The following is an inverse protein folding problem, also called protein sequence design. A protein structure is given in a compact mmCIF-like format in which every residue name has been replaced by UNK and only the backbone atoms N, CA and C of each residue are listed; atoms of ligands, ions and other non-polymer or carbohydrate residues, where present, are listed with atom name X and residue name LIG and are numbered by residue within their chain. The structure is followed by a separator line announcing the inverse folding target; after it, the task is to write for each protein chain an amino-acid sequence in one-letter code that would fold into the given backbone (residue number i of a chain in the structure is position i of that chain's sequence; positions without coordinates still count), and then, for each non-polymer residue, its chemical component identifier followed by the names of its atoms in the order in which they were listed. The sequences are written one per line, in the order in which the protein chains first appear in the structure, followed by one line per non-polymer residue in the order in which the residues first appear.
data_IF_683519847649
#
_entry.id   IF_683519847649
#
_cell.length_a   1.000
_cell.length_b   1.000
_cell.length_c   1.000
_cell.angle_alpha   90.00
_cell.angle_beta   90.00
_cell.angle_gamma   90.00
#
_symmetry.space_group_name_H-M   'P 1'
#
loop_
_entity.id
_entity.type
_entity.pdbx_description
1 polymer ?
#
# COMPACT_ATOMS: atom_id res chain seq x y z
N UNK A 1 -11.13 29.51 -17.20
CA UNK A 1 -10.21 28.73 -16.19
C UNK A 1 -11.85 27.73 -15.67
N UNK A 2 -11.57 26.01 -15.54
CA UNK A 2 -12.43 25.72 -15.19
C UNK A 2 -12.19 25.77 -13.73
N UNK A 3 -13.67 25.61 -12.79
CA UNK A 3 -13.83 26.09 -11.69
C UNK A 3 -14.56 24.77 -11.51
N UNK A 4 -14.36 23.89 -9.94
CA UNK A 4 -15.33 22.97 -9.15
C UNK A 4 -15.29 23.42 -7.90
N UNK A 5 -16.79 23.68 -7.70
CA UNK A 5 -17.10 24.43 -6.50
C UNK A 5 -16.37 26.02 -6.07
N UNK A 6 -15.71 26.20 -5.35
CA UNK A 6 -14.93 27.50 -5.01
C UNK A 6 -13.33 27.45 -5.50
N UNK A 7 -12.98 26.10 -6.00
CA UNK A 7 -11.10 25.68 -6.29
C UNK A 7 -11.14 26.17 -7.81
N UNK A 8 -10.08 26.87 -7.89
CA UNK A 8 -9.78 27.31 -9.83
C UNK A 8 -9.01 26.04 -10.08
N UNK A 9 -9.24 24.89 -10.93
CA UNK A 9 -8.78 24.22 -11.43
C UNK A 9 -7.51 24.53 -12.16
N UNK A 10 -6.19 24.37 -12.08
CA UNK A 10 -4.88 24.33 -12.78
C UNK A 10 -4.56 23.61 -13.48
N UNK A 11 -3.94 22.37 -13.06
CA UNK A 11 -3.35 21.39 -13.96
C UNK A 11 -4.00 20.10 -13.49
N UNK A 12 -3.83 18.86 -14.25
CA UNK A 12 -3.74 18.15 -14.27
C UNK A 12 -2.48 17.06 -13.32
N UNK A 13 -3.17 16.27 -12.33
CA UNK A 13 -1.52 16.04 -11.58
C UNK A 13 -1.83 14.79 -11.79
N UNK A 14 -2.93 13.68 -11.53
CA UNK A 14 -3.14 12.66 -12.35
C UNK A 14 -4.20 11.82 -12.90
N UNK A 15 -4.07 11.30 -14.11
CA UNK A 15 -5.40 10.04 -14.25
C UNK A 15 -5.53 8.97 -13.91
N UNK A 16 -5.95 8.41 -12.80
CA UNK A 16 -6.83 6.92 -12.88
C UNK A 16 -8.05 6.71 -14.05
N UNK A 17 -8.39 5.12 -13.53
CA UNK A 17 -9.49 4.52 -14.04
C UNK A 17 -11.02 5.54 -12.77
N UNK A 18 -10.61 5.55 -12.00
CA UNK A 18 -11.88 5.96 -11.23
C UNK A 18 -11.84 7.35 -11.11
N UNK A 19 -10.43 7.72 -11.02
CA UNK A 19 -10.76 9.47 -10.45
C UNK A 19 -9.23 10.13 -11.44
N UNK A 20 -9.54 11.69 -11.55
CA UNK A 20 -8.25 12.15 -12.20
C UNK A 20 -8.04 13.23 -10.70
N UNK A 21 -6.89 13.79 -10.70
CA UNK A 21 -6.35 14.62 -9.40
C UNK A 21 -5.93 16.01 -10.14
N UNK A 22 -6.05 17.00 -9.52
CA UNK A 22 -6.35 18.60 -10.38
C UNK A 22 -5.44 19.19 -9.09
N UNK A 23 -4.45 19.75 -9.47
CA UNK A 23 -3.89 21.11 -8.97
C UNK A 23 -5.08 21.93 -9.04
N UNK A 24 -5.31 22.82 -7.90
CA UNK A 24 -6.27 23.77 -7.88
C UNK A 24 -5.54 25.03 -7.10
N UNK A 25 -6.27 25.98 -7.02
CA UNK A 25 -6.11 27.36 -6.36
C UNK A 25 -7.30 27.55 -5.17
N UNK A 26 -7.30 27.22 -4.06
CA UNK A 26 -8.47 28.11 -3.01
C UNK A 26 -8.46 29.26 -2.89
N UNK A 27 -8.91 30.47 -3.49
CA UNK A 27 -9.15 31.91 -3.25
C UNK A 27 -9.63 32.18 -1.94
N UNK A 28 -10.14 31.56 -0.90
CA UNK A 28 -10.78 31.70 0.32
C UNK A 28 -9.78 31.49 1.94
N UNK A 29 -8.87 30.19 1.10
CA UNK A 29 -7.84 30.23 1.46
C UNK A 29 -6.59 30.90 1.67
N UNK A 30 -6.48 31.27 0.50
CA UNK A 30 -4.92 31.89 -0.29
C UNK A 30 -4.10 30.65 -0.12
N UNK A 31 -4.58 29.52 -1.01
CA UNK A 31 -3.65 28.07 -1.21
C UNK A 31 -3.75 27.58 -2.07
N UNK A 32 -2.41 26.59 -2.40
CA UNK A 32 -2.40 25.11 -3.20
C UNK A 32 -3.36 24.39 -2.81
N UNK A 33 -4.26 23.57 -3.47
CA UNK A 33 -5.02 22.47 -2.61
C UNK A 33 -4.68 21.35 -4.08
N UNK A 34 -4.99 20.09 -3.68
CA UNK A 34 -5.32 18.99 -5.02
C UNK A 34 -6.55 18.37 -4.77
N UNK A 35 -7.20 18.43 -5.69
CA UNK A 35 -9.18 18.05 -5.90
C UNK A 35 -8.83 17.12 -6.57
N UNK A 36 -9.14 15.48 -5.77
CA UNK A 36 -9.38 14.01 -6.62
C UNK A 36 -11.29 14.52 -7.49
N UNK A 37 -11.70 14.30 -8.38
CA UNK A 37 -13.09 14.40 -9.12
C UNK A 37 -13.24 12.84 -9.60
N UNK A 38 -13.95 12.21 -9.14
CA UNK A 38 -14.60 10.92 -9.55
C UNK A 38 -14.60 11.24 -11.40
N UNK A 39 -14.37 10.13 -11.91
CA UNK A 39 -14.55 9.59 -13.22
C UNK A 39 -15.93 9.89 -14.00
N UNK A 40 -16.03 10.23 -14.82
CA UNK A 40 -17.52 10.52 -14.98
C UNK A 40 -18.36 8.83 -15.50
N UNK A 41 -17.68 8.18 -16.28
CA UNK A 41 -18.25 6.43 -16.25
C UNK A 41 -18.35 5.96 -14.91
N UNK A 42 -18.24 6.52 -13.64
CA UNK A 42 -18.56 6.11 -12.55
C UNK A 42 -19.17 7.16 -11.88
N UNK A 43 -19.74 7.93 -11.72
CA UNK A 43 -20.36 9.11 -11.52
C UNK A 43 -22.22 8.37 -11.09
N UNK A 44 -22.47 7.73 -12.28
CA UNK A 44 -24.03 6.97 -11.91
C UNK A 44 -23.83 5.51 -10.86
N UNK A 45 -22.65 4.79 -10.56
CA UNK A 45 -22.57 3.54 -9.79
C UNK A 45 -22.72 4.22 -8.31
N UNK A 46 -23.52 4.04 -7.86
CA UNK A 46 -23.63 4.47 -6.34
C UNK A 46 -22.60 3.72 -5.28
N UNK A 47 -22.58 2.56 -5.45
CA UNK A 47 -21.50 2.13 -4.55
C UNK A 47 -20.03 2.38 -4.96
N UNK A 48 -19.36 2.97 -6.05
CA UNK A 48 -17.99 3.46 -6.29
C UNK A 48 -18.38 4.84 -5.26
N UNK A 49 -19.38 5.83 -5.71
CA UNK A 49 -19.62 7.24 -5.44
C UNK A 49 -19.25 6.86 -3.77
N UNK A 50 -20.34 6.14 -2.88
CA UNK A 50 -20.33 6.15 -1.35
C UNK A 50 -18.53 5.23 -1.13
N UNK A 51 -18.13 4.95 -1.64
CA UNK A 51 -16.93 4.33 -1.08
C UNK A 51 -15.96 5.20 -1.48
N UNK A 52 -15.73 5.79 -2.41
CA UNK A 52 -15.35 7.59 -2.93
C UNK A 52 -15.51 8.09 -1.92
N UNK A 53 -16.42 8.62 -1.50
CA UNK A 53 -17.06 9.23 -0.16
C UNK A 53 -15.87 8.57 0.96
N UNK A 54 -16.57 7.53 1.57
CA UNK A 54 -15.88 6.55 2.43
C UNK A 54 -14.40 6.76 2.40
N UNK A 55 -12.84 6.73 1.75
CA UNK A 55 -12.06 7.00 1.68
C UNK A 55 -11.76 8.69 1.97
N UNK A 56 -12.54 9.83 1.32
CA UNK A 56 -12.05 11.07 2.01
C UNK A 56 -12.60 10.82 3.29
N UNK A 57 -13.50 10.21 3.87
CA UNK A 57 -13.87 10.46 5.47
C UNK A 57 -13.29 9.53 6.44
N UNK A 58 -12.17 8.61 5.89
CA UNK A 58 -11.23 8.03 6.31
C UNK A 58 -10.41 8.58 6.10
N UNK A 59 -9.47 8.96 5.43
CA UNK A 59 -8.65 10.36 5.20
C UNK A 59 -8.68 11.19 6.27
N UNK A 60 -9.60 11.95 6.61
CA UNK A 60 -10.25 13.47 7.00
C UNK A 60 -10.04 12.52 8.55
N UNK A 61 -10.28 11.61 8.96
CA UNK A 61 -9.95 11.04 10.28
C UNK A 61 -8.62 10.61 11.14
N UNK A 62 -7.40 10.59 10.00
CA UNK A 62 -6.45 10.29 10.45
C UNK A 62 -5.51 11.84 10.43
N UNK A 63 -4.81 11.85 11.65
CA UNK A 63 -3.81 12.88 12.05
C UNK A 63 -3.10 13.06 11.97
N UNK A 64 -1.98 13.03 10.88
CA UNK A 64 -0.73 12.55 10.82
C UNK A 64 -0.12 13.62 9.54
N UNK A 65 1.63 14.00 9.83
CA UNK A 65 2.01 14.59 8.82
C UNK A 65 2.87 13.92 7.43
N UNK A 66 2.31 12.59 8.09
CA UNK A 66 2.87 11.20 6.94
C UNK A 66 1.22 10.32 6.20
N UNK A 67 0.16 11.22 5.74
CA UNK A 67 -0.65 11.16 5.48
C UNK A 67 -1.07 12.29 5.06
N UNK A 68 -1.55 12.62 3.55
CA UNK A 68 -2.24 13.48 2.72
C UNK A 68 -3.38 13.73 3.69
N UNK A 69 -4.03 15.07 4.00
CA UNK A 69 -4.77 15.35 4.83
C UNK A 69 -5.75 15.55 3.85
N UNK A 70 -7.37 15.32 3.58
CA UNK A 70 -8.64 16.10 3.59
C UNK A 70 -9.53 16.82 4.24
N UNK A 71 -9.29 18.06 3.33
CA UNK A 71 -10.09 19.60 4.01
C UNK A 71 -11.31 19.72 3.93
N UNK A 72 -12.28 19.11 2.77
CA UNK A 72 -13.46 19.50 2.08
C UNK A 72 -14.04 18.34 1.16
N UNK A 73 -15.07 18.46 1.46
CA UNK A 73 -15.78 17.12 0.33
C UNK A 73 -16.99 17.63 -0.67
N UNK A 74 -17.10 17.82 -1.97
CA UNK A 74 -18.16 18.46 -2.29
C UNK A 74 -18.78 17.22 -3.36
N UNK A 75 -19.97 17.62 -4.17
CA UNK A 75 -20.81 17.30 -5.54
C UNK A 75 -20.92 18.29 -6.46
N UNK A 76 -20.27 18.38 -7.66
CA UNK A 76 -20.31 19.08 -8.76
C UNK A 76 -21.24 18.20 -10.28
N UNK A 77 -21.89 18.48 -10.77
CA UNK A 77 -22.45 17.64 -12.18
C UNK A 77 -22.73 16.47 -11.48
N UNK A 78 -23.15 16.14 -10.30
CA UNK A 78 -23.47 14.79 -10.07
C UNK A 78 -22.28 13.64 -9.73
N UNK A 79 -21.22 14.73 -9.83
CA UNK A 79 -19.83 14.09 -9.78
C UNK A 79 -18.85 14.49 -8.13
N UNK A 80 -18.89 12.93 -7.27
CA UNK A 80 -18.31 13.88 -6.06
C UNK A 80 -16.65 14.27 -6.32
N UNK A 81 -16.50 14.85 -5.38
CA UNK A 81 -14.86 15.47 -5.14
C UNK A 81 -14.39 15.55 -3.74
N UNK A 82 -13.27 15.28 -3.48
CA UNK A 82 -12.59 15.97 -2.09
C UNK A 82 -11.68 16.41 -2.37
N UNK A 83 -11.03 17.19 -1.55
CA UNK A 83 -9.97 18.61 -1.49
C UNK A 83 -9.09 18.14 -0.29
N UNK A 84 -7.44 18.03 -0.79
CA UNK A 84 -6.94 17.72 0.01
C UNK A 84 -5.20 18.12 -0.30
N UNK A 85 -3.89 18.01 0.66
CA UNK A 85 -2.77 18.72 0.74
C UNK A 85 -2.23 18.59 -0.66
N UNK A 86 -1.84 20.19 -1.52
CA UNK A 86 -1.57 19.89 -2.62
C UNK A 86 0.18 19.40 -2.03
N UNK A 87 0.99 18.80 -2.33
CA UNK A 87 2.48 18.03 -2.40
C UNK A 87 3.08 18.37 -3.28
N UNK A 88 3.69 19.76 -3.21
CA UNK A 88 4.93 19.62 -4.28
C UNK A 88 5.54 19.10 -4.70
N UNK A 89 6.39 17.97 -4.24
CA UNK A 89 7.71 17.85 -4.66
C UNK A 89 7.36 16.87 -5.50
N UNK A 90 6.28 16.01 -6.11
CA UNK A 90 6.31 15.47 -6.95
C UNK A 90 5.45 13.99 -6.09
N UNK A 91 6.34 12.57 -6.90
CA UNK A 91 6.06 11.32 -6.35
C UNK A 91 6.73 10.60 -6.47
N UNK A 92 7.05 9.32 -6.00
CA UNK A 92 8.36 8.43 -5.53
C UNK A 92 7.98 7.63 -7.43
N UNK A 93 6.91 7.51 -8.11
CA UNK A 93 7.51 7.21 -9.38
C UNK A 93 8.56 8.18 -10.41
N UNK A 94 8.52 9.39 -9.74
CA UNK A 94 9.17 10.31 -10.28
C UNK A 94 10.60 10.16 -10.08
N UNK A 95 10.57 9.06 -9.00
CA UNK A 95 12.15 9.09 -8.53
C UNK A 95 13.19 7.87 -9.02
N UNK A 96 12.48 6.45 -9.81
CA UNK A 96 12.31 5.18 -10.65
C UNK A 96 13.83 5.64 -11.13
N UNK A 97 14.84 4.88 -11.12
CA UNK A 97 15.95 5.22 -12.02
C UNK A 97 17.21 6.21 -11.77
N UNK A 98 16.50 7.07 -11.08
CA UNK A 98 17.73 8.61 -10.60
C UNK A 98 17.73 8.83 -9.26
N UNK A 99 17.19 7.68 -8.48
CA UNK A 99 17.59 7.63 -6.99
C UNK A 99 19.50 7.12 -7.56
N UNK A 100 19.87 7.77 -6.23
CA UNK A 100 21.40 7.29 -5.59
C UNK A 100 20.69 6.09 -4.61
N UNK A 101 21.52 4.97 -4.44
CA UNK A 101 21.28 3.83 -3.38
C UNK A 101 21.00 4.07 -2.19
N UNK A 102 21.62 5.27 -1.28
CA UNK A 102 21.06 5.46 0.04
C UNK A 102 19.89 7.04 0.03
N UNK A 103 19.78 7.03 -1.19
CA UNK A 103 18.62 8.01 -1.29
C UNK A 103 17.41 7.24 -1.60
N UNK A 104 17.39 6.35 -2.26
CA UNK A 104 16.01 5.36 -2.56
C UNK A 104 16.05 4.21 -1.10
N UNK A 105 17.08 3.95 -0.28
CA UNK A 105 16.77 3.53 0.59
C UNK A 105 16.40 4.07 1.94
N UNK A 106 16.89 5.45 2.11
CA UNK A 106 15.74 6.61 2.58
C UNK A 106 14.28 6.77 2.15
N UNK A 107 13.75 7.29 1.11
CA UNK A 107 12.59 7.34 0.44
C UNK A 107 11.92 6.33 0.79
N UNK A 108 12.52 4.90 0.38
CA UNK A 108 11.47 3.37 1.20
C UNK A 108 11.51 3.34 2.83
N UNK A 109 12.60 3.42 3.46
CA UNK A 109 11.84 3.67 4.76
C UNK A 109 11.36 4.68 5.36
N UNK A 110 10.85 6.29 4.14
CA UNK A 110 10.20 7.03 5.22
C UNK A 110 8.78 6.58 4.47
N UNK A 111 8.90 5.98 3.28
CA UNK A 111 7.37 5.30 2.67
C UNK A 111 6.71 3.84 3.98
N UNK A 112 7.44 3.47 3.98
CA UNK A 112 7.15 2.27 5.31
C UNK A 112 6.68 2.87 6.77
N UNK A 113 7.48 4.03 6.95
CA UNK A 113 7.28 5.07 8.25
C UNK A 113 5.22 5.38 8.09
N UNK A 114 5.60 5.89 6.32
CA UNK A 114 3.88 6.80 6.63
C UNK A 114 2.92 5.13 6.24
N UNK A 115 2.87 4.18 5.71
CA UNK A 115 2.12 3.13 5.33
C UNK A 115 2.38 2.69 7.45
N UNK A 116 3.02 2.71 8.15
CA UNK A 116 2.60 2.43 9.36
C UNK A 116 1.65 3.10 10.37
N UNK A 117 1.90 4.02 10.31
CA UNK A 117 0.80 5.39 10.52
C UNK A 117 -0.40 4.84 9.91
N UNK A 118 -0.90 4.27 8.73
CA UNK A 118 -2.18 3.74 8.42
C UNK A 118 -2.90 2.65 9.49
N UNK A 119 -1.75 1.80 9.18
CA UNK A 119 -1.81 0.16 9.66
C UNK A 119 -2.14 0.51 11.58
N UNK A 120 -1.56 1.54 12.09
CA UNK A 120 -1.76 2.00 13.73
C UNK A 120 -3.19 2.63 13.94
N UNK A 121 -3.80 2.58 13.01
CA UNK A 121 -5.35 3.06 12.54
C UNK A 121 -6.17 2.13 12.27
N UNK A 122 -5.46 0.71 12.20
CA UNK A 122 -6.32 0.01 11.47
C UNK A 122 -6.62 -0.48 10.45
N UNK A 123 -6.15 0.46 9.46
CA UNK A 123 -5.87 0.34 7.81
C UNK A 123 -5.02 0.00 7.47
N UNK A 124 -5.67 -0.96 6.02
CA UNK A 124 -4.83 -1.70 5.09
C UNK A 124 -4.90 -0.80 3.71
N UNK A 125 -3.78 -0.53 3.62
CA UNK A 125 -3.94 0.32 2.34
C UNK A 125 -3.80 0.17 0.81
N UNK A 126 -3.54 -1.13 0.62
CA UNK A 126 -3.68 -2.15 -0.46
C UNK A 126 -3.94 -2.11 -1.97
N UNK A 127 -3.59 -0.65 -2.02
CA UNK A 127 -2.37 0.02 -3.41
C UNK A 127 -1.06 0.77 -3.41
N UNK A 128 -0.33 -0.24 -2.41
CA UNK A 128 1.25 0.87 -2.35
C UNK A 128 1.93 0.55 -3.44
N UNK A 129 2.35 2.06 -3.90
CA UNK A 129 3.13 2.32 -5.19
C UNK A 129 3.43 3.12 -5.66
N UNK A 130 4.18 3.58 -6.17
CA UNK A 130 5.56 4.53 -6.10
C UNK A 130 4.53 5.75 -6.24
N UNK A 131 3.92 5.81 -7.12
CA UNK A 131 2.43 7.19 -7.67
C UNK A 131 1.70 7.71 -6.42
N UNK A 132 1.46 6.60 -5.39
CA UNK A 132 0.53 6.63 -4.19
C UNK A 132 1.59 7.13 -3.38
N UNK A 133 2.72 7.78 -3.10
CA UNK A 133 3.95 8.01 -2.28
C UNK A 133 4.54 9.66 -2.65
N UNK A 134 4.00 10.50 -2.02
CA UNK A 134 4.41 11.49 -1.91
C UNK A 134 5.37 12.18 -1.56
N UNK A 135 6.24 13.05 -2.20
CA UNK A 135 7.68 13.83 -1.97
C UNK A 135 7.27 15.14 -0.75
N UNK A 136 7.28 14.93 0.35
CA UNK A 136 7.95 16.18 0.90
C UNK A 136 8.96 16.86 0.83
N UNK A 137 9.14 17.53 0.15
CA UNK A 137 10.42 18.47 -0.21
C UNK A 137 10.65 19.68 0.60
N UNK A 138 9.73 19.85 0.87
CA UNK A 138 9.51 20.83 2.58
C UNK A 138 10.59 20.58 3.94
N UNK A 139 10.48 18.96 3.72
CA UNK A 139 11.24 18.99 5.11
C UNK A 139 12.87 18.48 4.51
N UNK A 140 13.99 18.76 5.24
CA UNK A 140 15.12 17.51 5.68
C UNK A 140 15.41 16.89 6.51
N UNK A 141 15.57 15.46 6.13
CA UNK A 141 15.88 14.97 5.01
C UNK A 141 14.33 14.61 4.57
N UNK A 142 13.73 14.68 2.93
CA UNK A 142 13.08 14.85 2.38
C UNK A 142 12.26 13.40 3.18
N UNK A 143 10.58 13.89 3.25
CA UNK A 143 9.81 12.82 4.23
C UNK A 143 8.86 12.59 2.96
N UNK A 144 8.37 11.43 3.32
CA UNK A 144 6.92 10.10 2.54
C UNK A 144 5.65 10.72 3.15
N UNK A 145 4.56 10.82 1.99
CA UNK A 145 3.49 10.77 2.37
C UNK A 145 2.76 9.86 1.44
N UNK A 146 1.66 9.49 2.41
CA UNK A 146 0.81 8.45 1.50
C UNK A 146 -0.46 8.90 1.46
N UNK A 147 -0.85 8.99 0.26
CA UNK A 147 -2.05 9.30 -0.29
C UNK A 147 -2.65 7.97 -1.11
N UNK A 148 -3.67 8.24 -1.70
CA UNK A 148 -4.72 7.58 -2.07
C UNK A 148 -5.10 6.02 -1.76
N UNK A 149 -5.85 5.80 -0.61
CA UNK A 149 -6.24 4.38 -0.13
C UNK A 149 -7.26 3.75 -1.33
N UNK A 150 -6.70 3.45 -2.55
CA UNK A 150 -7.93 2.84 -3.03
C UNK A 150 -8.97 1.92 -2.94
N UNK A 151 -9.71 2.45 -2.13
CA UNK A 151 -10.86 1.88 -1.87
C UNK A 151 -11.83 1.56 -3.14
N UNK A 152 -12.16 2.50 -3.66
CA UNK A 152 -13.28 2.38 -4.75
C UNK A 152 -12.59 1.55 -5.75
N UNK A 153 -11.27 1.22 -5.63
CA UNK A 153 -10.61 0.45 -7.17
C UNK A 153 -11.40 -1.50 -6.42
N UNK A 154 -11.37 -1.35 -4.97
CA UNK A 154 -11.42 -2.99 -4.56
C UNK A 154 -12.83 -3.07 -4.66
N UNK A 155 -13.52 -2.22 -5.42
CA UNK A 155 -15.11 -2.96 -5.34
C UNK A 155 -15.14 -3.16 -7.29
N UNK A 156 -14.66 -2.37 -7.88
CA UNK A 156 -14.67 -3.30 -9.12
C UNK A 156 -14.05 -4.35 -9.34
N UNK A 157 -12.80 -5.06 -8.59
CA UNK A 157 -11.92 -5.79 -8.81
C UNK A 157 -13.27 -6.98 -8.22
N UNK A 158 -13.90 -6.72 -7.05
CA UNK A 158 -15.00 -7.58 -6.41
C UNK A 158 -16.17 -7.95 -7.10
N UNK A 159 -16.91 -6.65 -7.70
CA UNK A 159 -17.91 -6.49 -8.46
C UNK A 159 -17.53 -7.38 -10.45
N UNK A 160 -16.37 -8.24 -10.27
CA UNK A 160 -16.65 -9.31 -11.30
C UNK A 160 -16.71 -7.93 -13.01
N UNK A 161 -16.32 -6.42 -12.16
CA UNK A 161 -16.60 -5.15 -13.54
C UNK A 161 -14.74 -5.46 -13.55
N UNK A 162 -14.43 -6.72 -14.79
CA UNK A 162 -13.07 -6.59 -14.89
C UNK A 162 -12.07 -5.40 -15.40
N UNK A 163 -12.04 -4.25 -14.75
CA UNK A 163 -11.40 -3.33 -15.15
C UNK A 163 -9.65 -3.55 -14.67
N UNK A 164 -9.47 -3.88 -15.05
CA UNK A 164 -7.61 -4.39 -15.08
C UNK A 164 -6.83 -3.59 -15.18
N UNK A 165 -7.60 -2.70 -13.59
CA UNK A 165 -6.88 -1.12 -13.08
C UNK A 165 -6.36 -1.15 -12.19
N UNK A 166 -5.92 -1.93 -11.75
CA UNK A 166 -4.65 -2.32 -10.68
C UNK A 166 -3.30 -2.51 -11.24
N UNK A 167 -2.36 -2.34 -10.83
CA UNK A 167 -0.78 -2.03 -11.35
C UNK A 167 -0.63 -3.78 -10.57
N UNK A 168 -0.76 -5.00 -11.19
CA UNK A 168 -0.53 -6.00 -10.25
C UNK A 168 0.70 -6.44 -10.15
N UNK A 169 1.72 -5.62 -10.41
CA UNK A 169 3.24 -5.80 -10.56
C UNK A 169 3.26 -5.49 -8.76
N UNK A 170 2.37 -4.73 -7.89
CA UNK A 170 2.94 -4.46 -6.56
C UNK A 170 2.26 -5.20 -5.82
N UNK A 171 0.94 -6.09 -5.97
CA UNK A 171 0.00 -6.91 -5.48
C UNK A 171 0.60 -8.06 -4.82
N UNK A 172 0.52 -8.33 -3.43
CA UNK A 172 0.99 -9.27 -2.89
C UNK A 172 -0.04 -10.53 -3.18
N UNK A 173 0.70 -11.84 -3.38
CA UNK A 173 0.39 -12.81 -3.92
C UNK A 173 -1.10 -13.69 -3.27
N UNK A 174 -1.62 -13.11 -2.34
CA UNK A 174 -2.77 -13.64 -1.44
C UNK A 174 -4.25 -12.58 -1.87
N UNK A 175 -3.41 -11.11 -1.61
CA UNK A 175 -4.20 -10.21 -2.65
C UNK A 175 -5.29 -11.14 -4.13
N UNK A 176 -3.82 -11.25 -4.96
CA UNK A 176 -4.42 -11.82 -6.18
C UNK A 176 -5.19 -13.18 -6.49
N UNK A 177 -4.47 -14.02 -5.28
CA UNK A 177 -5.50 -15.41 -5.36
C UNK A 177 -6.61 -15.05 -4.93
N UNK A 178 -6.79 -14.33 -3.55
CA UNK A 178 -7.96 -14.20 -3.10
C UNK A 178 -7.72 -15.82 -1.78
N UNK A 179 -6.87 -15.63 -1.48
CA UNK A 179 -6.43 -16.75 -0.38
C UNK A 179 -6.99 -16.65 0.96
N UNK A 180 -7.82 -15.89 1.21
CA UNK A 180 -8.29 -15.77 3.07
C UNK A 180 -8.23 -14.43 3.18
N UNK A 181 -8.29 -14.06 4.54
CA UNK A 181 -8.03 -12.56 4.34
C UNK A 181 -6.61 -11.98 4.63
N UNK A 182 -6.21 -10.70 4.19
CA UNK A 182 -5.03 -10.65 4.59
C UNK A 182 -5.18 -9.24 5.19
N UNK A 183 -3.85 -8.65 5.58
CA UNK A 183 -3.26 -7.62 6.33
C UNK A 183 -2.15 -6.91 6.09
N UNK A 184 -1.03 -5.93 7.17
CA UNK A 184 -0.42 -5.04 6.99
C UNK A 184 0.61 -5.77 6.06
N UNK A 185 0.52 -6.92 6.15
CA UNK A 185 2.16 -7.26 5.10
C UNK A 185 1.58 -7.60 4.14
N UNK A 186 0.49 -7.50 3.61
CA UNK A 186 0.26 -7.59 1.82
C UNK A 186 0.90 -5.90 1.44
N UNK A 187 1.13 -4.68 2.77
CA UNK A 187 1.39 -3.30 2.04
C UNK A 187 3.05 -3.65 2.42
N UNK A 188 3.47 -4.29 3.29
CA UNK A 188 5.09 -4.58 3.50
C UNK A 188 5.38 -5.43 2.00
N UNK A 189 4.90 -6.42 1.26
CA UNK A 189 5.25 -6.63 0.27
C UNK A 189 5.15 -5.75 -0.70
N UNK A 190 4.43 -4.97 -1.09
CA UNK A 190 4.47 -3.91 -1.97
C UNK A 190 5.50 -3.05 -1.35
N UNK A 191 6.07 -1.89 -0.30
CA UNK A 191 7.03 -1.69 -0.10
C UNK A 191 8.41 -2.52 -0.08
N UNK A 192 8.69 -3.55 -0.48
CA UNK A 192 9.47 -4.15 -1.13
C UNK A 192 9.39 -4.38 -2.52
N UNK A 193 8.70 -4.02 -3.02
CA UNK A 193 8.52 -4.40 -4.67
C UNK A 193 8.94 -2.44 -5.03
N UNK A 194 7.94 -1.77 -4.24
CA UNK A 194 8.54 -0.22 -4.39
C UNK A 194 10.26 -0.23 -4.46
N UNK A 195 10.50 -0.54 -3.21
CA UNK A 195 12.24 -0.45 -3.11
C UNK A 195 13.08 -1.09 -3.98
N UNK A 196 12.45 -2.66 -4.43
CA UNK A 196 13.25 -3.30 -5.46
C UNK A 196 13.60 -2.55 -6.99
N UNK A 197 12.31 -1.26 -6.82
CA UNK A 197 12.07 -0.44 -8.39
C UNK A 197 13.17 0.37 -8.49
N UNK A 198 12.51 1.43 -6.98
CA UNK A 198 13.99 2.55 -6.96
C UNK A 198 14.99 2.31 -6.70
N UNK A 199 15.79 0.85 -6.57
CA UNK A 199 16.92 0.78 -6.49
C UNK A 199 17.14 0.41 -7.99
N UNK A 200 16.94 -0.13 -8.84
CA UNK A 200 17.15 -1.03 -9.78
C UNK A 200 16.40 -0.15 -11.21
N UNK A 201 15.71 0.56 -10.72
CA UNK A 201 14.63 1.27 -12.12
C UNK A 201 13.70 -0.08 -12.43
N UNK A 202 13.53 -1.20 -12.06
CA UNK A 202 12.83 -2.50 -12.86
C UNK A 202 11.76 -3.21 -11.68
N UNK A 203 10.73 -3.44 -11.77
CA UNK A 203 10.27 -4.47 -11.04
C UNK A 203 10.46 -5.94 -11.17
N UNK A 204 10.65 -6.54 -9.56
CA UNK A 204 11.13 -7.89 -9.56
C UNK A 204 10.61 -9.00 -10.76
N UNK A 205 9.45 -8.94 -10.78
CA UNK A 205 8.26 -9.93 -11.52
C UNK A 205 7.65 -9.04 -12.56
N UNK A 206 8.49 -8.11 -13.65
CA UNK A 206 7.96 -7.78 -14.52
C UNK A 206 6.74 -6.68 -14.93
N UNK A 207 5.72 -6.38 -15.51
CA UNK A 207 4.96 -5.25 -15.52
C UNK A 207 3.70 -5.99 -14.65
N UNK A 208 3.55 -7.65 -14.58
CA UNK A 208 2.42 -8.59 -14.06
C UNK A 208 2.50 -8.96 -12.67
N UNK A 209 4.24 -8.39 -12.35
CA UNK A 209 4.33 -8.88 -11.09
C UNK A 209 3.95 -10.45 -11.22
N UNK A 210 4.00 -10.88 -9.36
CA UNK A 210 3.61 -12.03 -8.95
C UNK A 210 1.72 -12.29 -9.45
N UNK A 211 1.14 -11.65 -9.41
CA UNK A 211 -0.52 -11.31 -9.31
C UNK A 211 -0.61 -11.86 -11.14
N UNK A 212 0.20 -11.46 -11.83
CA UNK A 212 -0.16 -12.65 -12.95
C UNK A 212 0.14 -14.30 -13.11
N UNK A 213 0.69 -14.53 -12.02
CA UNK A 213 1.68 -15.92 -12.52
C UNK A 213 0.77 -16.51 -11.51
N UNK A 214 0.83 -17.76 -12.17
CA UNK A 214 -0.55 -18.98 -11.35
C UNK A 214 0.38 -19.39 -9.97
N UNK A 215 -0.50 -19.63 -9.03
CA UNK A 215 -0.04 -19.92 -8.30
C UNK A 215 1.16 -20.79 -7.71
N UNK A 216 1.19 -21.79 -8.85
CA UNK A 216 2.62 -22.75 -8.76
C UNK A 216 3.87 -21.95 -8.98
N UNK A 217 3.60 -21.36 -10.34
CA UNK A 217 4.48 -20.13 -10.58
C UNK A 217 4.85 -19.44 -9.37
N UNK A 218 3.82 -19.00 -9.11
CA UNK A 218 4.11 -17.35 -8.07
C UNK A 218 4.79 -18.18 -6.95
N UNK A 219 4.63 -19.50 -6.59
CA UNK A 219 5.28 -20.17 -5.32
C UNK A 219 7.04 -20.47 -5.30
N UNK A 220 7.33 -20.86 -6.89
CA UNK A 220 8.21 -21.43 -6.92
C UNK A 220 9.47 -20.23 -7.59
N UNK A 221 8.85 -18.86 -8.11
CA UNK A 221 9.86 -17.87 -8.47
C UNK A 221 10.66 -17.07 -7.18
N UNK A 222 11.81 -17.35 -6.83
CA UNK A 222 12.62 -16.36 -5.95
C UNK A 222 12.67 -15.30 -6.57
N UNK A 223 12.65 -13.87 -6.02
CA UNK A 223 12.92 -12.55 -6.24
C UNK A 223 14.45 -12.66 -6.93
N UNK A 224 14.32 -12.08 -7.71
CA UNK A 224 16.11 -11.17 -8.08
C UNK A 224 16.99 -10.70 -7.22
N UNK A 225 17.92 -11.04 -7.65
CA UNK A 225 18.70 -10.29 -6.86
C UNK A 225 18.85 -9.06 -7.15
N UNK A 226 19.53 -8.06 -6.53
CA UNK A 226 20.11 -6.57 -6.85
C UNK A 226 21.02 -6.70 -7.23
N UNK A 227 21.54 -6.11 -7.99
CA UNK A 227 22.58 -6.18 -8.86
C UNK A 227 23.90 -5.58 -8.03
N UNK A 228 24.52 -6.33 -7.60
CA UNK A 228 26.18 -6.24 -7.38
C UNK A 228 26.94 -4.73 -7.24
N UNK A 229 26.72 -4.48 -8.59
CA UNK A 229 26.97 -3.05 -9.16
C UNK A 229 26.41 -1.60 -8.01
N UNK A 230 25.57 -2.25 -7.89
CA UNK A 230 24.71 -0.97 -7.04
C UNK A 230 25.85 -0.45 -5.54
N UNK A 231 25.94 -1.01 -5.16
CA UNK A 231 27.18 -1.20 -3.88
C UNK A 231 26.05 -1.30 -2.77
N UNK A 232 24.80 -1.73 -2.60
CA UNK A 232 23.65 -2.26 -1.83
C UNK A 232 23.98 -3.81 -0.89
N UNK A 233 24.16 -3.19 0.47
CA UNK A 233 24.74 -4.35 1.23
C UNK A 233 24.18 -5.42 1.47
N UNK A 234 24.15 -6.58 1.35
CA UNK A 234 23.89 -7.62 1.20
C UNK A 234 22.56 -8.13 2.39
N UNK A 235 22.80 -7.23 3.61
CA UNK A 235 21.10 -7.11 4.40
C UNK A 235 19.99 -6.83 3.65
N UNK A 236 20.61 -6.01 2.57
CA UNK A 236 19.07 -5.15 2.21
C UNK A 236 18.64 -6.19 1.05
N UNK A 237 19.73 -6.85 0.30
CA UNK A 237 19.26 -7.99 -0.96
C UNK A 237 18.35 -9.00 -0.12
N UNK A 238 18.86 -9.36 1.29
CA UNK A 238 17.98 -10.20 2.15
C UNK A 238 16.43 -10.04 2.82
N UNK A 239 16.36 -8.61 2.75
CA UNK A 239 15.38 -8.10 3.76
C UNK A 239 14.74 -8.11 2.28
N UNK A 240 14.86 -7.75 1.31
CA UNK A 240 14.03 -7.56 -0.18
C UNK A 240 13.47 -8.67 -0.08
N UNK A 241 14.10 -10.06 -0.60
CA UNK A 241 13.90 -11.31 -0.55
C UNK A 241 12.57 -11.79 0.21
N UNK A 242 13.01 -11.46 1.63
CA UNK A 242 11.88 -11.88 3.11
C UNK A 242 10.90 -11.19 2.51
N UNK A 243 10.87 -9.77 2.53
CA UNK A 243 9.63 -8.61 1.98
C UNK A 243 8.99 -9.30 0.92
N UNK A 244 9.23 -9.87 0.03
CA UNK A 244 8.58 -10.26 -1.47
C UNK A 244 8.12 -11.94 -1.27
N UNK A 245 8.43 -12.55 -0.08
CA UNK A 245 8.10 -13.78 -0.09
C UNK A 245 6.96 -14.23 0.06
N UNK A 246 6.10 -15.13 -0.87
CA UNK A 246 5.06 -15.80 -1.04
C UNK A 246 3.98 -16.04 0.29
N UNK A 247 5.01 -16.65 1.02
CA UNK A 247 4.34 -16.46 3.01
C UNK A 247 4.72 -15.10 3.59
N UNK A 248 3.08 -14.30 3.72
CA UNK A 248 3.32 -13.34 4.24
C UNK A 248 4.16 -13.71 6.05
N UNK A 249 4.12 -15.02 6.52
CA UNK A 249 4.93 -15.08 7.86
C UNK A 249 6.12 -15.14 7.48
N UNK A 250 7.20 -14.64 6.09
CA UNK A 250 8.23 -14.98 6.27
C UNK A 250 8.40 -13.35 5.85
N UNK A 251 7.91 -12.78 5.66
CA UNK A 251 8.19 -11.00 5.92
C UNK A 251 8.36 -10.46 6.82
N UNK A 252 9.00 -9.10 7.01
CA UNK A 252 8.76 -8.03 7.94
C UNK A 252 7.73 -8.03 9.10
N UNK A 253 6.91 -8.12 10.23
CA UNK A 253 5.64 -8.21 10.02
C UNK A 253 5.10 -6.77 10.22
N UNK A 254 5.60 -6.00 10.21
CA UNK A 254 5.28 -4.32 9.95
C UNK A 254 5.97 -3.61 9.17
N UNK A 255 5.43 -2.44 8.91
CA UNK A 255 6.01 -1.86 7.67
C UNK A 255 6.71 -0.78 8.63
N UNK A 256 6.45 -1.04 10.05
CA UNK A 256 7.78 -0.05 10.77
C UNK A 256 9.12 -0.91 11.14
N UNK A 257 8.93 -2.20 10.98
CA UNK A 257 9.74 -3.41 10.97
C UNK A 257 10.98 -3.24 9.80
N UNK A 258 9.91 -3.04 8.73
CA UNK A 258 10.57 -3.07 7.55
C UNK A 258 11.55 -1.60 7.05
N UNK A 259 11.17 -0.73 7.99
CA UNK A 259 11.44 1.11 7.15
C UNK A 259 12.79 0.46 8.15
N UNK A 260 12.81 0.16 9.69
CA UNK A 260 13.47 0.49 10.48
C UNK A 260 15.05 -0.55 9.94
N UNK A 261 14.84 -1.84 9.48
CA UNK A 261 15.98 -2.86 9.10
C UNK A 261 16.63 -1.90 7.37
N UNK A 262 15.84 -1.04 6.81
CA UNK A 262 16.03 -0.31 5.71
C UNK A 262 17.20 0.64 5.86
N UNK A 263 17.12 1.34 7.31
CA UNK A 263 17.81 2.04 7.81
C UNK A 263 19.05 2.01 8.07
N UNK A 264 18.98 0.41 9.01
CA UNK A 264 20.33 -0.13 9.26
C UNK A 264 21.09 -0.63 8.92
N UNK A 265 21.13 -0.14 7.57
CA UNK A 265 21.99 -0.47 6.18
C UNK A 265 22.35 -2.31 6.28
N UNK A 266 21.19 -2.76 6.87
CA UNK A 266 21.76 -4.36 7.11
C UNK A 266 22.35 -4.44 7.75
N UNK A 267 23.26 -3.68 8.68
CA UNK A 267 23.55 -4.40 9.67
C UNK A 267 22.91 -4.79 11.24
N UNK A 268 21.69 -4.89 11.08
CA UNK A 268 20.37 -5.63 12.28
C UNK A 268 20.39 -6.68 10.91
N UNK A 269 21.23 -7.88 12.07
CA UNK A 269 20.14 -9.36 11.60
C UNK A 269 18.63 -9.35 11.73
N UNK A 270 17.94 -9.07 10.29
CA UNK A 270 16.69 -9.14 10.39
C UNK A 270 16.26 -10.46 10.38
N UNK A 271 16.08 -10.87 11.37
CA UNK A 271 15.46 -12.80 11.05
C UNK A 271 14.08 -12.58 11.39
N UNK A 272 13.49 -13.17 10.14
CA UNK A 272 11.82 -13.56 10.42
C UNK A 272 11.53 -14.07 11.37
N UNK A 273 10.43 -13.32 12.55
CA UNK A 273 9.78 -14.09 12.98
C UNK A 273 9.60 -15.29 12.87
N UNK A 274 9.84 -16.52 13.29
CA UNK A 274 9.82 -18.07 13.31
C UNK A 274 8.40 -17.72 13.40
N UNK A 275 7.09 -17.78 12.40
CA UNK A 275 5.73 -18.28 12.95
C UNK A 275 5.57 -19.49 14.24
N UNK A 276 5.64 -19.71 15.27
CA UNK A 276 5.20 -20.73 15.96
C UNK A 276 3.76 -20.83 15.85
N UNK A 277 3.81 -21.69 14.63
CA UNK A 277 2.82 -22.25 13.96
C UNK A 277 2.77 -23.28 14.87
N UNK A 278 1.53 -23.72 15.26
CA UNK A 278 1.15 -24.41 16.17
C UNK A 278 1.83 -26.27 15.36
N UNK A 279 2.47 -26.96 16.09
CA UNK A 279 2.69 -27.98 14.93
C UNK A 279 1.66 -28.86 15.20
N UNK A 280 1.44 -29.37 14.20
CA UNK A 280 -0.15 -30.24 13.53
C UNK A 280 -0.14 -31.20 14.94
N UNK A 281 0.68 -31.54 15.45
CA UNK A 281 0.79 -32.26 16.94
C UNK A 281 -0.23 -31.44 18.03
N UNK A 282 0.49 -30.26 18.16
CA UNK A 282 -0.55 -29.46 19.44
C UNK A 282 -1.96 -28.79 18.93
N UNK A 283 -2.07 -28.84 17.39
CA UNK A 283 -3.33 -28.79 17.51
C UNK A 283 -4.87 -29.98 17.65
N UNK A 284 -4.04 -31.58 16.93
CA UNK A 284 -4.29 -32.32 17.53
C UNK A 284 -4.43 -32.90 18.88
N UNK A 285 -3.38 -32.91 19.92
CA UNK A 285 -3.38 -32.48 21.26
C UNK A 285 -4.87 -31.80 21.77
N UNK A 286 -4.81 -30.53 21.35
CA UNK A 286 -5.89 -29.92 21.73
C UNK A 286 -7.14 -30.16 21.26
N UNK A 287 -7.35 -30.75 20.27
CA UNK A 287 -8.68 -31.59 20.07
C UNK A 287 -9.22 -32.55 20.76
N UNK A 288 -7.91 -33.38 21.12
CA UNK A 288 -8.07 -34.40 22.21
C UNK A 288 -8.57 -34.34 23.34
N UNK A 289 -7.54 -32.72 23.50
CA UNK A 289 -8.52 -32.34 25.29
C UNK A 289 -9.99 -32.16 25.28
N UNK A 290 -10.13 -31.72 24.07
CA UNK A 290 -11.41 -30.59 24.32
C UNK A 290 -12.66 -31.87 24.02
N UNK A 291 -12.24 -33.04 23.04
CA UNK A 291 -13.01 -33.91 23.18
C UNK A 291 -13.23 -35.14 24.68
N UNK A 292 -12.25 -35.16 25.13
CA UNK A 292 -12.07 -36.34 26.31
C UNK A 292 -12.87 -34.99 27.57
N UNK A 293 -12.53 -34.15 27.45
CA UNK A 293 -13.66 -33.07 28.18
C UNK A 293 -14.77 -32.87 28.45
N UNK A 294 -14.87 -33.02 26.60
CA UNK A 294 -17.08 -33.10 26.61
C UNK A 294 -17.59 -34.23 26.59
N UNK A 295 -16.30 -35.45 26.37
CA UNK A 295 -16.91 -37.02 26.95
C UNK A 295 -17.14 -37.21 28.29
N UNK A 296 -16.06 -36.96 29.48
CA UNK A 296 -16.49 -36.97 30.64
C UNK A 296 -17.67 -36.22 31.44
N UNK A 297 -18.04 -34.43 30.70
CA UNK A 297 -19.34 -33.70 31.44
C UNK A 297 -20.09 -34.43 30.50
N UNK A 298 -20.54 -35.12 29.03
CA UNK A 298 -21.48 -36.00 29.13
C UNK A 298 -21.87 -37.46 29.73
N UNK A 299 -20.77 -37.97 30.40
CA UNK A 299 -20.61 -39.21 30.98
C UNK A 299 -21.26 -38.65 33.01
N UNK A 300 -21.20 -37.47 33.03
CA UNK A 300 -21.30 -36.97 34.59
C UNK A 300 -22.44 -36.27 34.71
N UNK A 301 -23.45 -36.00 33.59
CA UNK A 301 -24.57 -35.67 33.28
C UNK A 301 -25.63 -36.51 33.05
N UNK A 302 -25.40 -37.78 32.72
CA UNK A 302 -26.28 -39.08 32.90
C UNK A 302 -26.33 -39.82 34.15
#
# INVERSE_FOLDING_TARGET
MRKLGRYLLEGRLGAGSFATVWKAYDPELDTDVAVKVLADNWASNADVRERFLAEARLLRRISSPRVVRVHDVGVQDDRPYFVMDYVPGGTLAEKIGHCRPAEALHLAAEAGYAVQVLHDTGVVHRDIKPSNLLLDAGRTPTAVLVADLGSAKQLADASGLTVTTGTPAYMAPEQAFQTGGFDGRADVYALGVVTFELLTGRKPFGSGGRATLTTEQASTSSPPAIPSDLGVPNGIDRLLRAALSVDPGDRPQTAQAFADALLSQGGGEWAPARSSRPTRLVVWLAAIVVYLVTAVLTWLVR
#
